data_IF_436674373411
#
_entry.id   IF_436674373411
#
_cell.length_a   1.000
_cell.length_b   1.000
_cell.length_c   1.000
_cell.angle_alpha   90.00
_cell.angle_beta   90.00
_cell.angle_gamma   90.00
#
_symmetry.space_group_name_H-M   'P 1'
#
loop_
_entity.id
_entity.type
_entity.pdbx_description
1 polymer ?
#
# COMPACT_ATOMS: atom_id res chain seq x y z
N UNK A 1 15.46 50.33 -9.41
CA UNK A 1 14.87 49.91 -8.89
C UNK A 1 14.86 48.33 -8.08
N UNK A 2 15.43 47.98 -7.20
CA UNK A 2 15.39 46.80 -7.04
C UNK A 2 14.38 46.54 -6.00
N UNK A 3 13.36 45.72 -6.19
CA UNK A 3 12.52 45.21 -5.22
C UNK A 3 13.16 44.23 -4.02
N UNK A 4 13.49 44.73 -2.74
CA UNK A 4 13.71 44.06 -1.75
C UNK A 4 12.61 42.74 -1.65
N UNK A 5 13.18 41.78 -1.38
CA UNK A 5 12.24 40.86 -0.53
C UNK A 5 11.33 41.36 0.53
N UNK A 6 10.08 40.54 0.19
CA UNK A 6 9.56 40.91 2.01
C UNK A 6 9.58 39.90 3.04
N UNK A 7 10.47 40.50 3.91
CA UNK A 7 10.57 39.66 5.00
C UNK A 7 9.75 38.55 5.83
N UNK A 8 8.45 39.00 5.42
CA UNK A 8 7.43 38.55 6.55
C UNK A 8 7.12 37.11 5.80
N UNK A 9 7.18 36.92 4.85
CA UNK A 9 6.36 35.84 3.83
C UNK A 9 7.68 34.52 3.83
N UNK A 10 8.74 34.77 4.03
CA UNK A 10 9.45 33.69 4.51
C UNK A 10 9.73 32.19 5.68
N UNK A 11 9.41 33.23 6.71
CA UNK A 11 9.24 32.93 8.05
C UNK A 11 7.83 32.19 8.45
N UNK A 12 6.65 32.07 7.64
CA UNK A 12 5.66 31.01 8.22
C UNK A 12 5.75 30.08 7.82
N UNK A 13 6.83 29.46 6.72
CA UNK A 13 6.82 27.99 6.47
C UNK A 13 8.10 27.56 7.68
N UNK A 14 8.68 27.91 8.79
CA UNK A 14 9.68 28.01 10.14
C UNK A 14 8.58 27.42 10.81
N UNK A 15 7.45 27.87 11.29
CA UNK A 15 7.13 27.79 12.31
C UNK A 15 5.54 27.14 12.23
N UNK A 16 5.38 26.57 10.89
CA UNK A 16 4.60 24.97 10.58
C UNK A 16 5.02 23.91 10.66
N UNK A 17 5.35 23.55 11.72
CA UNK A 17 5.70 21.98 12.38
C UNK A 17 5.17 20.88 11.40
N UNK A 18 6.05 19.93 10.89
CA UNK A 18 5.36 18.92 10.10
C UNK A 18 4.64 18.37 10.61
N UNK A 19 2.91 18.64 10.03
CA UNK A 19 1.52 17.88 10.99
C UNK A 19 0.73 18.90 10.91
N UNK A 20 0.21 19.93 10.15
CA UNK A 20 -0.79 21.11 9.90
C UNK A 20 -1.97 20.09 9.50
N UNK A 21 -1.56 19.49 8.04
CA UNK A 21 -2.32 18.60 7.78
C UNK A 21 -2.83 17.48 8.15
N UNK A 22 -2.58 17.17 9.32
CA UNK A 22 -3.56 16.38 9.98
C UNK A 22 -4.82 16.42 10.47
N UNK A 23 -5.59 15.41 10.35
CA UNK A 23 -6.62 15.17 10.33
C UNK A 23 -7.11 15.26 12.69
N UNK A 24 -7.96 16.24 12.71
CA UNK A 24 -7.91 16.75 14.13
C UNK A 24 -8.38 15.65 15.01
N UNK A 25 -9.33 14.57 14.54
CA UNK A 25 -9.52 13.48 15.62
C UNK A 25 -8.91 12.11 15.36
N UNK A 26 -7.41 12.40 14.87
CA UNK A 26 -6.04 11.11 15.19
C UNK A 26 -5.30 11.72 15.49
N UNK A 27 -5.18 12.82 16.36
CA UNK A 27 -4.35 13.45 17.71
C UNK A 27 -3.49 12.77 18.00
N UNK A 28 -4.41 12.00 18.83
CA UNK A 28 -4.14 11.08 20.09
C UNK A 28 -3.59 9.73 19.90
N UNK A 29 -4.11 9.37 18.82
CA UNK A 29 -3.85 7.69 18.72
C UNK A 29 -2.50 7.74 17.58
N UNK A 30 -1.39 7.55 18.13
CA UNK A 30 -0.15 7.34 17.37
C UNK A 30 0.54 5.55 18.06
N UNK A 31 0.83 4.87 17.14
CA UNK A 31 1.77 3.49 16.74
C UNK A 31 3.15 4.12 16.92
N UNK A 32 3.64 4.06 17.57
CA UNK A 32 5.41 4.49 17.48
C UNK A 32 5.79 3.31 17.35
N UNK A 33 5.96 2.51 16.47
CA UNK A 33 6.63 0.89 16.43
C UNK A 33 6.99 0.73 14.85
N UNK A 34 8.18 1.32 14.40
CA UNK A 34 8.43 1.66 13.39
C UNK A 34 8.69 0.38 12.41
N UNK A 35 10.08 -0.48 13.23
CA UNK A 35 10.44 -1.77 12.28
C UNK A 35 8.89 -2.93 12.80
N UNK A 36 8.26 -2.78 13.18
CA UNK A 36 6.89 -3.87 13.50
C UNK A 36 5.89 -3.15 12.22
N UNK A 37 5.64 -1.67 11.74
CA UNK A 37 5.05 -1.88 10.93
C UNK A 37 5.78 -1.69 9.73
N UNK A 38 6.85 -1.36 9.56
CA UNK A 38 7.64 -2.34 8.36
C UNK A 38 7.21 -3.09 8.28
N UNK A 39 7.67 -4.24 9.04
CA UNK A 39 7.61 -5.56 8.96
C UNK A 39 6.00 -6.19 8.74
N UNK A 40 4.99 -5.33 9.23
CA UNK A 40 3.51 -5.57 8.53
C UNK A 40 3.41 -5.39 7.26
N UNK A 41 4.17 -4.31 6.57
CA UNK A 41 3.56 -3.58 5.60
C UNK A 41 4.40 -4.91 4.59
N UNK A 42 5.24 -5.53 4.76
CA UNK A 42 6.31 -6.28 4.06
C UNK A 42 5.49 -7.31 3.88
N UNK A 43 5.05 -7.98 4.83
CA UNK A 43 3.99 -9.55 5.23
C UNK A 43 2.39 -9.45 4.22
N UNK A 44 2.33 -7.46 4.16
CA UNK A 44 0.61 -7.56 3.78
C UNK A 44 1.02 -7.20 1.99
N UNK A 45 2.48 -6.68 1.69
CA UNK A 45 2.15 -6.77 0.14
C UNK A 45 2.92 -8.55 -0.06
N UNK A 46 3.42 -9.42 0.65
CA UNK A 46 3.90 -10.35 0.16
C UNK A 46 2.31 -11.35 -0.08
N UNK A 47 1.64 -11.04 0.98
CA UNK A 47 -0.01 -11.89 0.78
C UNK A 47 -0.51 -11.53 -0.57
N UNK A 48 -0.61 -10.29 -0.89
CA UNK A 48 -0.50 -9.53 -2.17
C UNK A 48 -0.29 -10.51 -3.28
N UNK A 49 1.01 -10.73 -3.15
CA UNK A 49 1.67 -11.54 -3.85
C UNK A 49 1.31 -12.79 -3.98
N UNK A 50 1.74 -13.70 -3.02
CA UNK A 50 1.55 -14.83 -2.73
C UNK A 50 -0.06 -15.32 -3.13
N UNK A 51 -0.77 -14.42 -2.69
CA UNK A 51 -2.30 -14.70 -3.21
C UNK A 51 -2.62 -14.54 -4.98
N UNK A 52 -1.62 -13.57 -5.09
CA UNK A 52 -1.68 -13.23 -6.67
C UNK A 52 -1.47 -14.21 -7.92
N UNK A 53 0.11 -14.92 -6.99
CA UNK A 53 0.80 -16.17 -7.74
C UNK A 53 -0.41 -17.58 -7.48
N UNK A 54 -0.82 -17.95 -6.20
CA UNK A 54 -1.55 -19.07 -6.26
C UNK A 54 -2.86 -18.53 -7.34
N UNK A 55 -3.38 -17.86 -7.69
CA UNK A 55 -4.05 -17.26 -8.54
C UNK A 55 -3.66 -17.88 -9.34
N UNK A 56 -2.73 -17.29 -10.25
CA UNK A 56 -2.44 -17.52 -11.41
C UNK A 56 -2.16 -18.65 -11.59
N UNK A 57 -1.09 -19.41 -10.67
CA UNK A 57 -0.92 -21.07 -11.06
C UNK A 57 -1.59 -21.75 -10.77
N UNK A 58 -3.68 -21.31 -10.54
CA UNK A 58 -4.52 -22.17 -10.73
C UNK A 58 -4.95 -22.42 -12.22
N UNK A 59 -4.94 -21.62 -12.82
CA UNK A 59 -4.64 -21.56 -14.32
C UNK A 59 -6.39 -21.48 -14.61
N UNK A 60 -7.53 -20.76 -13.80
CA UNK A 60 -8.40 -20.07 -13.65
C UNK A 60 -8.57 -19.18 -14.61
N UNK A 61 -9.30 -19.60 -15.84
CA UNK A 61 -9.43 -17.96 -16.24
C UNK A 61 -10.21 -16.77 -16.00
N UNK A 62 -9.70 -15.98 -15.67
CA UNK A 62 -10.79 -14.95 -14.75
C UNK A 62 -11.23 -13.62 -15.91
N UNK A 63 -10.52 -13.64 -16.48
CA UNK A 63 -10.96 -12.20 -17.69
C UNK A 63 -9.52 -12.12 -18.71
N UNK A 64 -9.98 -11.97 -20.03
CA UNK A 64 -8.68 -11.92 -21.03
C UNK A 64 -7.35 -11.60 -20.62
N UNK A 65 -6.39 -11.61 -20.58
CA UNK A 65 -5.36 -11.12 -19.98
C UNK A 65 -5.04 -11.29 -18.38
N UNK A 66 -5.89 -11.82 -18.03
CA UNK A 66 -5.87 -12.09 -16.56
C UNK A 66 -4.43 -12.51 -16.37
N UNK A 67 -3.68 -13.57 -16.82
CA UNK A 67 -2.77 -13.98 -16.58
C UNK A 67 -1.28 -12.86 -16.31
N UNK A 68 -1.33 -11.99 -17.44
CA UNK A 68 -0.59 -10.81 -17.65
C UNK A 68 -0.73 -9.44 -16.28
N UNK A 69 -1.90 -9.40 -16.03
CA UNK A 69 -2.51 -8.74 -14.62
C UNK A 69 -1.80 -9.45 -13.59
N UNK A 70 -2.28 -10.02 -13.13
CA UNK A 70 -1.68 -11.03 -11.95
C UNK A 70 -0.23 -11.37 -12.50
N UNK A 71 0.54 -11.46 -13.34
CA UNK A 71 2.44 -11.38 -13.64
C UNK A 71 2.92 -10.43 -13.31
N UNK A 72 2.04 -9.10 -13.62
CA UNK A 72 2.54 -7.69 -13.20
C UNK A 72 2.25 -7.56 -11.27
N UNK A 73 0.97 -7.90 -11.03
CA UNK A 73 0.87 -7.63 -9.56
C UNK A 73 1.97 -8.42 -8.78
N UNK A 74 1.89 -9.64 -9.04
CA UNK A 74 3.91 -10.65 -8.30
C UNK A 74 4.86 -9.96 -8.46
N UNK A 75 5.28 -9.41 -10.16
CA UNK A 75 6.26 -8.60 -10.15
C UNK A 75 6.79 -7.39 -9.08
N UNK A 76 5.56 -6.87 -9.37
CA UNK A 76 5.75 -5.30 -8.29
C UNK A 76 5.59 -5.57 -7.19
N UNK A 77 4.63 -6.27 -6.70
CA UNK A 77 5.31 -6.80 -5.18
C UNK A 77 6.60 -7.82 -4.92
N UNK A 78 7.17 -8.85 -5.73
CA UNK A 78 8.39 -9.18 -5.78
C UNK A 78 9.37 -7.64 -5.35
N UNK A 79 9.30 -6.65 -6.61
CA UNK A 79 10.18 -5.67 -6.51
C UNK A 79 10.03 -4.86 -4.95
N UNK A 80 8.69 -4.58 -4.37
CA UNK A 80 8.79 -4.04 -3.48
C UNK A 80 9.06 -4.34 -2.27
N UNK A 81 9.38 -6.51 -2.17
CA UNK A 81 9.88 -6.94 -1.24
C UNK A 81 10.85 -7.11 -0.68
N UNK A 82 11.77 -6.80 -2.05
CA UNK A 82 13.29 -6.83 -1.90
C UNK A 82 14.18 -5.51 -1.78
N UNK A 83 13.21 -4.33 -2.53
CA UNK A 83 13.73 -3.38 -1.81
C UNK A 83 13.31 -2.75 -0.36
N UNK A 84 12.10 -3.38 0.14
CA UNK A 84 12.16 -3.47 1.79
C UNK A 84 12.88 -4.12 2.54
N UNK A 85 12.97 -5.03 1.99
CA UNK A 85 13.99 -5.90 2.95
C UNK A 85 15.54 -5.36 2.77
N UNK A 86 15.88 -5.16 1.49
CA UNK A 86 17.72 -4.64 1.35
C UNK A 86 17.82 -2.82 1.80
N UNK A 87 17.20 -2.16 1.38
CA UNK A 87 16.89 -1.17 1.45
C UNK A 87 16.37 -0.05 2.68
N UNK A 88 16.82 0.93 3.09
CA UNK A 88 16.39 1.87 3.80
C UNK A 88 15.48 2.71 3.24
N UNK A 89 14.70 2.67 2.03
CA UNK A 89 14.34 3.55 1.68
C UNK A 89 13.23 3.45 1.94
N UNK A 90 11.85 5.25 1.89
CA UNK A 90 10.64 5.33 2.08
C UNK A 90 9.57 4.89 0.92
N UNK A 91 9.61 3.52 0.61
CA UNK A 91 9.11 2.74 -0.66
C UNK A 91 7.47 2.55 -0.60
N UNK A 92 6.70 3.66 0.48
CA UNK A 92 5.24 3.49 0.81
C UNK A 92 4.56 3.06 -0.47
N UNK A 93 4.77 4.97 -0.94
CA UNK A 93 4.11 5.07 -2.53
C UNK A 93 4.10 3.72 -3.52
N UNK A 94 5.28 3.08 -3.74
CA UNK A 94 5.53 1.99 -4.48
C UNK A 94 4.61 0.85 -4.33
N UNK A 95 4.66 0.64 -2.88
CA UNK A 95 3.56 -0.46 -1.90
C UNK A 95 2.19 0.02 -2.34
N UNK A 96 1.62 1.46 -2.35
CA UNK A 96 0.45 1.77 -2.94
C UNK A 96 -0.16 1.32 -4.61
N UNK A 97 1.20 1.21 -5.01
CA UNK A 97 0.94 1.27 -7.24
C UNK A 97 0.51 -0.54 -6.52
N UNK A 98 1.51 -1.14 -5.79
CA UNK A 98 0.88 -2.67 -5.91
C UNK A 98 -0.07 -3.21 -5.55
N UNK A 99 -1.15 -2.56 -4.48
CA UNK A 99 -2.31 -2.63 -3.88
C UNK A 99 -3.24 -2.02 -4.88
N UNK A 100 -3.31 -0.88 -5.46
CA UNK A 100 -4.14 -0.48 -6.49
C UNK A 100 -4.31 -1.45 -7.64
N UNK A 101 -2.82 -1.68 -7.90
CA UNK A 101 -3.04 -2.84 -9.16
C UNK A 101 -3.40 -4.39 -8.77
N UNK A 102 -3.68 -4.88 -7.49
CA UNK A 102 -4.28 -5.75 -6.83
C UNK A 102 -5.83 -5.82 -6.97
N UNK A 103 -6.00 -4.19 -6.61
CA UNK A 103 -7.88 -3.93 -6.39
C UNK A 103 -8.37 -3.99 -7.82
N UNK A 104 -7.74 -3.15 -8.97
CA UNK A 104 -8.08 -3.41 -10.21
C UNK A 104 -7.84 -4.80 -10.92
N UNK A 105 -7.21 -5.44 -10.68
CA UNK A 105 -7.26 -6.72 -11.53
C UNK A 105 -8.37 -7.46 -10.36
N UNK A 106 -8.74 -7.20 -9.15
CA UNK A 106 -9.92 -7.57 -8.43
C UNK A 106 -11.62 -6.97 -9.86
N UNK A 107 -11.52 -6.06 -9.63
CA UNK A 107 -12.56 -5.48 -10.19
C UNK A 107 -12.53 -6.05 -11.40
N UNK A 108 -11.50 -5.78 -12.11
CA UNK A 108 -11.56 -6.85 -13.36
C UNK A 108 -12.27 -8.06 -13.93
N UNK A 109 -12.30 -8.66 -12.72
CA UNK A 109 -12.52 -10.06 -12.76
C UNK A 109 -14.04 -9.93 -12.29
N UNK A 110 -14.75 -8.48 -11.78
CA UNK A 110 -16.19 -8.97 -11.52
C UNK A 110 -16.74 -8.51 -13.22
N UNK A 111 -15.94 -8.01 -14.19
CA UNK A 111 -16.29 -7.78 -15.68
C UNK A 111 -16.35 -9.18 -15.99
N UNK A 112 -15.62 -10.26 -15.45
CA UNK A 112 -15.19 -11.65 -16.39
C UNK A 112 -15.72 -12.66 -15.18
N UNK A 113 -15.11 -13.76 -15.30
CA UNK A 113 -15.53 -15.08 -14.71
C UNK A 113 -14.64 -15.00 -13.59
N UNK A 114 -15.01 -13.80 -12.42
CA UNK A 114 -14.26 -13.87 -11.18
C UNK A 114 -14.57 -15.64 -10.12
N UNK A 115 -13.29 -15.88 -9.68
CA UNK A 115 -13.06 -16.46 -9.00
C UNK A 115 -14.02 -17.06 -7.68
N UNK A 116 -15.29 -17.07 -7.53
CA UNK A 116 -16.13 -17.14 -7.21
C UNK A 116 -16.60 -18.71 -7.16
N UNK A 117 -17.15 -19.18 -5.64
CA UNK A 117 -17.15 -20.84 -5.16
C UNK A 117 -18.64 -20.90 -6.25
N UNK A 118 -19.33 -19.36 -6.39
CA UNK A 118 -20.72 -19.98 -7.61
C UNK A 118 -20.40 -19.55 -8.81
N UNK A 119 -19.22 -19.24 -9.46
CA UNK A 119 -18.57 -19.53 -10.34
C UNK A 119 -17.33 -20.31 -10.80
N UNK A 120 -18.03 -21.67 -10.24
CA UNK A 120 -16.58 -22.85 -10.17
C UNK A 120 -15.42 -23.26 -9.84
N UNK A 121 -15.33 -22.11 -9.09
CA UNK A 121 -14.12 -21.68 -8.30
C UNK A 121 -13.74 -23.16 -7.27
N UNK A 122 -12.40 -23.14 -6.93
CA UNK A 122 -12.66 -24.30 -5.71
C UNK A 122 -12.81 -23.37 -4.19
N UNK A 123 -13.07 -23.31 -3.30
CA UNK A 123 -13.14 -22.97 -1.94
C UNK A 123 -11.54 -21.80 -1.68
N UNK A 124 -10.34 -22.64 -2.10
CA UNK A 124 -9.05 -22.05 -1.95
C UNK A 124 -8.68 -20.99 -2.97
N UNK A 125 -9.33 -20.96 -3.93
CA UNK A 125 -9.12 -20.42 -5.14
C UNK A 125 -9.73 -18.80 -5.24
N UNK A 126 -11.23 -19.51 -4.75
CA UNK A 126 -12.16 -17.83 -3.93
C UNK A 126 -11.48 -17.24 -2.99
N UNK A 127 -10.99 -18.19 -1.98
CA UNK A 127 -10.45 -17.34 -0.89
C UNK A 127 -9.08 -16.65 -1.26
N UNK A 128 -8.14 -17.22 -1.89
CA UNK A 128 -7.12 -16.21 -2.32
C UNK A 128 -7.26 -14.66 -3.44
N UNK A 129 -8.29 -15.21 -3.97
CA UNK A 129 -9.31 -14.07 -4.91
C UNK A 129 -9.16 -12.48 -3.83
N UNK A 130 -10.19 -13.53 -3.08
CA UNK A 130 -10.76 -12.21 -1.72
C UNK A 130 -10.08 -11.71 -1.06
N UNK A 131 -8.52 -12.75 -0.46
CA UNK A 131 -7.78 -12.36 0.43
C UNK A 131 -7.00 -11.32 -0.44
N UNK A 132 -6.20 -11.67 -1.97
CA UNK A 132 -5.35 -10.37 -2.27
C UNK A 132 -6.41 -9.23 -2.49
N UNK A 133 -7.39 -8.81 -2.38
CA UNK A 133 -8.56 -7.63 -2.49
C UNK A 133 -8.45 -6.72 -1.40
N UNK A 134 -8.78 -7.72 -0.39
CA UNK A 134 -9.02 -7.54 1.07
C UNK A 134 -7.41 -7.07 1.44
N UNK A 135 -6.25 -7.90 1.30
CA UNK A 135 -5.18 -7.31 1.48
C UNK A 135 -5.02 -6.22 1.26
N UNK A 136 -4.99 -5.65 -0.31
CA UNK A 136 -5.16 -4.51 -0.77
C UNK A 136 -5.26 -2.97 -0.44
N UNK A 137 -6.79 -3.88 -0.16
CA UNK A 137 -7.49 -2.36 0.72
C UNK A 137 -6.62 -2.60 2.08
N UNK A 138 -6.58 -2.94 2.67
CA UNK A 138 -5.88 -2.83 4.32
C UNK A 138 -4.26 -2.05 3.98
N UNK A 139 -3.52 -2.82 2.56
CA UNK A 139 -2.53 -1.81 2.61
C UNK A 139 -3.07 -0.24 2.17
N UNK A 140 -3.95 -0.12 1.54
CA UNK A 140 -4.42 1.40 1.30
C UNK A 140 -5.08 2.52 2.52
N UNK A 141 -5.52 1.42 3.27
CA UNK A 141 -5.56 1.53 4.96
C UNK A 141 -4.39 2.32 5.65
N UNK A 142 -3.24 1.41 5.73
CA UNK A 142 -1.79 1.83 6.36
C UNK A 142 -1.04 2.81 5.62
N UNK A 143 -1.15 2.78 4.39
CA UNK A 143 -0.98 3.97 3.23
C UNK A 143 -1.34 5.38 3.51
N UNK A 144 -2.45 5.43 4.02
CA UNK A 144 -3.31 6.63 4.12
C UNK A 144 -2.63 7.18 5.87
N UNK A 145 -2.63 5.83 7.09
CA UNK A 145 -2.71 5.75 7.87
C UNK A 145 -1.26 6.41 8.21
N UNK A 146 -0.26 6.25 7.25
CA UNK A 146 1.21 6.86 7.23
C UNK A 146 1.12 8.04 7.02
N UNK A 147 0.67 8.56 5.49
CA UNK A 147 0.44 9.82 5.16
C UNK A 147 -0.15 10.94 6.19
N UNK A 148 -0.73 10.57 7.16
CA UNK A 148 -1.78 11.09 8.21
C UNK A 148 -1.02 11.23 9.02
N UNK A 149 0.01 10.67 9.50
CA UNK A 149 0.97 10.36 10.68
C UNK A 149 0.12 9.97 11.80
N UNK A 150 -0.67 8.56 11.50
CA UNK A 150 -0.74 8.16 12.34
C UNK A 150 -0.25 6.52 13.09
N UNK A 151 0.18 6.22 12.17
CA UNK A 151 1.18 5.31 12.26
C UNK A 151 2.86 5.86 11.72
N UNK A 152 4.01 5.25 12.11
CA UNK A 152 5.26 5.38 11.91
C UNK A 152 5.36 4.22 11.24
N UNK A 153 7.00 4.09 10.18
CA UNK A 153 7.23 2.93 9.47
C UNK A 153 8.66 3.38 9.20
N UNK A 154 9.67 2.26 9.31
CA UNK A 154 11.15 2.35 9.07
C UNK A 154 11.51 2.41 7.69
N UNK A 155 11.92 3.54 7.29
CA UNK A 155 13.00 4.38 7.75
C UNK A 155 12.45 6.25 8.53
N UNK A 156 11.06 6.21 8.07
CA UNK A 156 10.88 7.34 8.63
C UNK A 156 10.91 7.71 10.86
N UNK A 157 11.96 8.74 10.76
CA UNK A 157 11.52 8.95 11.88
C UNK A 157 11.09 10.33 11.99
N UNK A 158 9.82 9.71 11.80
CA UNK A 158 9.10 11.19 12.62
C UNK A 158 9.59 11.71 14.10
N UNK A 159 9.83 13.21 14.30
CA UNK A 159 10.63 12.92 15.48
C UNK A 159 9.31 12.98 16.75
N UNK A 160 9.58 11.57 17.22
CA UNK A 160 8.83 12.12 18.24
C UNK A 160 8.98 12.75 19.35
N UNK A 161 9.82 13.69 19.36
CA UNK A 161 10.24 14.70 20.44
C UNK A 161 8.88 15.45 20.38
N UNK A 162 8.08 14.96 22.22
CA UNK A 162 7.22 16.30 22.58
C UNK A 162 8.30 16.55 23.61
#
# INVERSE_FOLDING_TARGET
>A
MSQQPNPDTEDIKLHVKPGKTRAPFFRYIRINLPRLTKAAILVIVALIGGCAWAVLSSGFDIFAGSDIALGLVIALAAIFLVLGLVTKWRIWGFGAVVAAAGILVYFGGLFGHAPFVGNGAGVYLAAGWNTMFFASLAYCVIYWALNYGVLVAYPDTQGFED
#
